data_IF_280439111355
#
_entry.id   IF_280439111355
#
_cell.length_a   1.000
_cell.length_b   1.000
_cell.length_c   1.000
_cell.angle_alpha   90.00
_cell.angle_beta   90.00
_cell.angle_gamma   90.00
#
_symmetry.space_group_name_H-M   'P 1'
#
loop_
_entity.id
_entity.type
_entity.pdbx_description
1 polymer ?
#
# COMPACT_ATOMS: atom_id res chain seq x y z
N UNK A 1 -6.50 -62.24 16.59
CA UNK A 1 -5.44 -61.55 15.81
C UNK A 1 -6.10 -60.48 14.68
N UNK A 2 -6.18 -58.79 15.10
CA UNK A 2 -6.34 -57.86 14.61
C UNK A 2 -7.56 -57.69 14.15
N UNK A 3 -8.12 -56.36 13.62
CA UNK A 3 -8.05 -55.19 13.95
C UNK A 3 -9.55 -53.80 13.83
N UNK A 4 -9.04 -53.52 15.02
CA UNK A 4 -10.11 -51.56 14.44
C UNK A 4 -9.94 -50.77 12.98
N UNK A 5 -11.24 -50.80 12.69
CA UNK A 5 -11.67 -49.81 11.76
C UNK A 5 -12.59 -49.15 12.27
N UNK A 6 -12.20 -48.10 12.89
CA UNK A 6 -12.81 -46.66 12.78
C UNK A 6 -11.88 -45.61 12.52
N UNK A 7 -12.75 -44.50 12.04
CA UNK A 7 -13.08 -43.86 10.88
C UNK A 7 -12.90 -43.21 9.98
N UNK A 8 -12.36 -43.43 8.55
CA UNK A 8 -11.68 -42.44 7.52
C UNK A 8 -12.50 -41.25 7.39
N UNK A 9 -13.68 -40.89 7.72
CA UNK A 9 -14.94 -40.08 7.08
C UNK A 9 -14.46 -39.35 8.00
N UNK A 10 -14.41 -39.06 9.18
CA UNK A 10 -14.36 -37.94 10.09
C UNK A 10 -13.78 -36.64 9.78
N UNK A 11 -12.19 -36.85 9.32
CA UNK A 11 -10.89 -36.51 8.72
C UNK A 11 -11.50 -35.40 7.71
N UNK A 12 -12.03 -35.78 7.00
CA UNK A 12 -12.45 -34.90 5.53
C UNK A 12 -13.19 -34.03 5.48
N UNK A 13 -14.13 -34.60 6.90
CA UNK A 13 -15.44 -33.34 6.78
C UNK A 13 -15.18 -31.93 7.81
N UNK A 14 -13.89 -32.53 8.79
CA UNK A 14 -13.37 -31.50 9.89
C UNK A 14 -12.78 -30.42 8.71
N UNK A 15 -12.17 -31.15 7.96
CA UNK A 15 -10.98 -29.95 6.45
C UNK A 15 -11.49 -29.37 5.73
N UNK A 16 -12.88 -30.13 5.15
CA UNK A 16 -13.62 -29.22 4.04
C UNK A 16 -14.59 -28.07 5.44
N UNK A 17 -15.25 -28.41 6.49
CA UNK A 17 -15.30 -27.18 7.74
C UNK A 17 -14.38 -26.41 7.96
N UNK A 18 -13.10 -26.85 8.00
CA UNK A 18 -11.79 -25.40 8.40
C UNK A 18 -11.94 -25.08 7.43
N UNK A 19 -11.60 -25.59 5.96
CA UNK A 19 -11.72 -24.61 4.69
C UNK A 19 -12.84 -23.73 4.70
N UNK A 20 -14.37 -23.86 4.96
CA UNK A 20 -15.31 -23.04 5.23
C UNK A 20 -15.50 -21.94 6.59
N UNK A 21 -14.07 -22.26 7.24
CA UNK A 21 -14.32 -21.27 8.30
C UNK A 21 -13.28 -20.18 7.92
N UNK A 22 -12.20 -20.05 6.96
CA UNK A 22 -11.44 -18.99 6.22
C UNK A 22 -12.47 -18.56 5.70
N UNK A 23 -13.81 -18.00 6.67
CA UNK A 23 -14.24 -17.02 5.36
C UNK A 23 -13.00 -15.76 5.49
N UNK A 24 -12.97 -14.98 4.17
CA UNK A 24 -11.99 -14.09 4.11
C UNK A 24 -12.02 -13.33 4.79
N UNK A 25 -10.95 -12.28 5.43
CA UNK A 25 -11.69 -11.22 6.00
C UNK A 25 -11.18 -9.94 5.10
N UNK A 26 -11.32 -10.81 3.88
CA UNK A 26 -11.14 -9.36 2.45
C UNK A 26 -12.09 -10.12 2.01
N UNK A 27 -13.25 -9.01 1.93
CA UNK A 27 -13.70 -8.76 1.05
C UNK A 27 -14.15 -7.33 0.10
N UNK A 28 -14.43 -7.65 -1.30
CA UNK A 28 -13.98 -6.57 -2.64
C UNK A 28 -15.22 -6.99 -3.52
N UNK A 29 -15.83 -5.58 -3.69
CA UNK A 29 -17.07 -5.58 -4.25
C UNK A 29 -16.29 -5.00 -5.53
N UNK A 30 -16.75 -5.09 -7.19
CA UNK A 30 -15.26 -4.82 -8.07
C UNK A 30 -16.85 -4.26 -9.02
N UNK A 31 -16.68 -3.21 -9.45
CA UNK A 31 -18.03 -2.55 -10.58
C UNK A 31 -17.14 -2.32 -11.85
N UNK A 32 -17.80 -2.45 -12.86
CA UNK A 32 -17.54 -1.99 -14.09
C UNK A 32 -17.18 -0.27 -14.55
N UNK A 33 -16.73 0.01 -13.16
CA UNK A 33 -16.96 1.87 -13.38
C UNK A 33 -15.06 1.93 -13.09
N UNK A 34 -14.37 0.79 -12.96
CA UNK A 34 -13.25 1.45 -12.63
C UNK A 34 -12.82 1.68 -10.95
N UNK A 35 -14.15 1.07 -10.15
CA UNK A 35 -13.99 1.50 -8.48
C UNK A 35 -14.53 -0.13 -8.08
N UNK A 36 -13.58 -0.05 -6.94
CA UNK A 36 -13.94 -1.08 -6.26
C UNK A 36 -14.19 -1.03 -4.54
N UNK A 37 -15.13 -1.42 -3.97
CA UNK A 37 -15.14 -1.33 -2.68
C UNK A 37 -14.44 -2.60 -1.76
N UNK A 38 -13.57 -2.09 -0.66
CA UNK A 38 -12.83 -3.11 0.00
C UNK A 38 -13.26 -3.19 1.34
N UNK A 39 -13.17 -4.30 1.92
CA UNK A 39 -13.69 -4.15 3.27
C UNK A 39 -12.46 -5.47 3.81
N UNK A 40 -11.73 -4.88 4.66
CA UNK A 40 -10.54 -6.00 5.68
C UNK A 40 -10.39 -5.86 6.86
N UNK A 41 -9.92 -7.13 7.24
CA UNK A 41 -9.60 -6.82 8.91
C UNK A 41 -8.55 -6.68 8.64
N UNK A 42 -7.49 -6.34 9.67
CA UNK A 42 -6.20 -6.20 10.18
C UNK A 42 -5.67 -6.87 11.88
N UNK A 43 -4.96 -7.41 11.78
CA UNK A 43 -4.12 -6.99 13.16
C UNK A 43 -3.21 -5.96 13.63
N UNK A 44 -3.26 -4.79 14.51
CA UNK A 44 -2.42 -3.53 14.50
C UNK A 44 -1.59 -3.64 16.07
N UNK A 45 -0.63 -3.92 15.98
CA UNK A 45 0.23 -3.61 17.26
C UNK A 45 0.18 -1.90 18.19
N UNK A 46 -0.24 -2.33 19.15
CA UNK A 46 -0.51 -0.21 19.78
C UNK A 46 -0.06 -0.81 21.56
N UNK A 47 0.57 0.54 21.45
CA UNK A 47 0.96 0.43 23.03
C UNK A 47 -0.25 1.71 24.28
N UNK A 48 -0.17 0.94 25.11
CA UNK A 48 -0.98 1.97 26.16
C UNK A 48 -0.75 2.97 25.86
N UNK A 49 -2.47 4.01 25.94
CA UNK A 49 -2.08 5.73 25.42
C UNK A 49 -1.83 6.09 23.97
N UNK A 50 -1.61 7.09 23.36
CA UNK A 50 -1.17 7.79 21.83
C UNK A 50 -0.54 6.85 21.40
N UNK A 51 -0.89 6.62 19.85
CA UNK A 51 0.20 5.86 18.93
C UNK A 51 -0.06 6.62 17.85
N UNK A 52 0.93 7.07 17.08
CA UNK A 52 0.91 7.10 15.84
C UNK A 52 0.83 5.82 14.80
N UNK A 53 -0.17 5.61 14.02
CA UNK A 53 0.05 4.27 13.18
C UNK A 53 0.26 4.59 11.59
N UNK A 54 1.15 4.11 10.83
CA UNK A 54 1.22 3.81 9.62
C UNK A 54 1.00 2.48 8.62
N UNK A 55 -0.45 2.95 8.57
CA UNK A 55 -0.41 2.08 6.96
C UNK A 55 -0.23 2.09 5.98
N UNK A 56 0.59 1.11 5.50
CA UNK A 56 1.19 1.21 4.07
C UNK A 56 1.08 0.24 2.88
N UNK A 57 0.81 -0.54 3.37
CA UNK A 57 0.03 -2.14 2.31
C UNK A 57 -1.62 -1.53 1.89
N UNK A 58 -1.42 -0.01 0.95
CA UNK A 58 -2.53 -0.10 0.74
C UNK A 58 -2.48 0.36 -1.12
N UNK A 59 -3.83 0.41 -1.25
CA UNK A 59 -3.51 0.86 -2.79
C UNK A 59 -3.28 2.34 -3.18
N UNK A 60 -2.45 1.93 -4.22
CA UNK A 60 -1.70 3.48 -4.63
C UNK A 60 -3.01 4.01 -5.49
N UNK A 61 -4.23 3.74 -5.92
CA UNK A 61 -5.10 4.84 -6.28
C UNK A 61 -6.29 4.29 -5.21
N UNK A 62 -5.90 4.00 -4.03
CA UNK A 62 -7.09 4.82 -3.31
C UNK A 62 -7.81 6.24 -2.57
N UNK A 63 -8.83 5.76 -2.40
CA UNK A 63 -9.76 6.92 -2.12
C UNK A 63 -9.77 7.56 -0.63
N UNK A 64 -8.64 8.13 -0.14
CA UNK A 64 -8.22 8.60 1.50
C UNK A 64 -9.76 9.15 1.69
N UNK A 65 -10.47 9.62 1.50
CA UNK A 65 -12.02 10.70 1.36
C UNK A 65 -12.79 9.28 2.07
N UNK A 66 -12.59 8.09 1.47
CA UNK A 66 -13.60 6.98 1.60
C UNK A 66 -12.98 6.08 2.85
N UNK A 67 -12.19 6.11 3.28
CA UNK A 67 -11.24 5.12 4.42
C UNK A 67 -12.02 5.27 5.85
N UNK A 68 -12.65 3.98 6.14
CA UNK A 68 -13.37 4.11 7.41
C UNK A 68 -12.46 3.17 8.04
N UNK A 69 -12.14 3.17 9.55
CA UNK A 69 -11.72 2.87 10.37
C UNK A 69 -12.38 2.49 12.06
N UNK A 70 -12.25 1.17 12.02
CA UNK A 70 -13.47 0.47 13.27
C UNK A 70 -12.76 -0.03 13.79
N UNK A 71 -12.32 -0.14 15.39
CA UNK A 71 -12.88 -0.74 16.37
C UNK A 71 -12.89 -1.95 16.80
N UNK A 72 -13.22 -3.51 15.82
CA UNK A 72 -14.20 -4.42 16.15
C UNK A 72 -14.27 -4.74 17.83
N UNK A 73 -13.44 -4.84 18.18
CA UNK A 73 -13.60 -5.26 20.03
C UNK A 73 -13.65 -4.04 20.38
N UNK A 74 -13.74 -2.78 19.98
CA UNK A 74 -13.64 -0.63 20.51
C UNK A 74 -12.94 -0.60 21.63
N UNK A 75 -11.54 -1.60 21.11
CA UNK A 75 -10.47 -1.25 22.00
C UNK A 75 -9.22 -0.29 21.86
N UNK A 76 -9.90 0.57 20.94
CA UNK A 76 -9.18 1.83 21.08
C UNK A 76 -10.09 2.77 20.54
N UNK A 77 -9.07 4.17 20.03
CA UNK A 77 -10.44 5.65 19.47
C UNK A 77 -9.37 5.83 18.53
N UNK A 78 -9.94 6.46 16.96
CA UNK A 78 -9.25 6.81 16.70
C UNK A 78 -9.57 8.36 16.92
N UNK A 79 -8.31 9.24 16.84
CA UNK A 79 -8.58 10.63 17.34
C UNK A 79 -8.16 11.28 15.78
N UNK A 80 -7.58 11.20 14.79
CA UNK A 80 -7.43 11.78 13.75
C UNK A 80 -6.91 10.77 12.60
N UNK A 81 -7.17 11.19 11.41
CA UNK A 81 -6.66 10.55 10.36
C UNK A 81 -6.07 11.33 9.19
N UNK A 82 -5.03 11.20 8.63
CA UNK A 82 -4.27 11.59 7.86
C UNK A 82 -3.72 10.67 6.22
N UNK A 83 -3.81 11.64 5.36
CA UNK A 83 -3.25 10.67 4.06
C UNK A 83 -2.34 11.56 3.75
N UNK A 84 -0.95 10.65 3.64
CA UNK A 84 0.44 11.05 3.17
C UNK A 84 0.51 10.45 1.91
N UNK A 85 0.14 11.30 0.84
CA UNK A 85 0.53 11.07 -0.85
C UNK A 85 1.72 11.26 -1.21
N UNK A 86 2.52 12.33 -0.48
CA UNK A 86 3.76 13.16 -0.99
C UNK A 86 4.66 12.21 -0.78
N UNK A 87 5.20 11.39 -2.03
CA UNK A 87 5.43 9.94 -2.32
C UNK A 87 7.37 10.76 -2.81
N UNK A 88 8.49 10.27 -2.57
CA UNK A 88 9.44 10.10 -2.49
C UNK A 88 10.06 10.65 -3.91
N UNK A 89 10.17 11.27 -4.30
CA UNK A 89 11.00 12.24 -5.72
C UNK A 89 12.46 12.93 -5.45
N UNK A 90 12.92 12.76 -6.40
CA UNK A 90 14.26 13.70 -6.28
C UNK A 90 14.33 14.96 -5.79
N UNK A 91 13.29 15.89 -6.18
CA UNK A 91 12.60 16.81 -5.67
C UNK A 91 12.64 17.18 -4.32
N UNK A 92 11.81 16.10 -3.11
CA UNK A 92 11.79 15.83 -2.31
C UNK A 92 12.51 15.08 -1.16
N UNK A 93 13.59 14.15 -2.19
CA UNK A 93 14.49 13.92 -1.19
C UNK A 93 15.63 14.99 -0.65
N UNK A 94 15.82 15.80 -2.11
CA UNK A 94 16.25 17.39 -1.81
C UNK A 94 16.05 18.34 -0.94
N UNK A 95 14.53 18.59 -1.05
CA UNK A 95 14.47 19.20 -0.19
C UNK A 95 14.36 18.97 1.36
N UNK A 96 13.57 17.73 1.64
CA UNK A 96 14.11 17.51 3.33
C UNK A 96 15.67 17.72 3.40
N UNK A 97 16.44 17.55 2.41
CA UNK A 97 18.10 17.44 2.67
C UNK A 97 18.64 18.76 2.94
N UNK A 98 17.86 19.78 2.85
CA UNK A 98 17.88 21.07 2.95
C UNK A 98 18.66 21.29 4.88
N UNK A 99 19.71 21.96 4.26
CA UNK A 99 20.39 22.06 5.70
C UNK A 99 21.04 20.97 5.95
N UNK A 100 21.50 20.08 5.23
CA UNK A 100 22.03 18.89 5.54
C UNK A 100 23.41 18.94 4.51
N UNK A 101 24.56 17.95 5.27
CA UNK A 101 25.50 17.42 4.40
C UNK A 101 25.06 16.52 3.38
N UNK A 102 25.63 17.12 2.14
CA UNK A 102 25.49 16.25 0.91
C UNK A 102 26.91 16.09 0.05
N UNK A 103 26.76 15.03 -0.84
CA UNK A 103 27.92 15.04 -1.76
C UNK A 103 27.36 14.98 -3.13
N UNK A 104 27.85 15.76 -3.86
CA UNK A 104 27.87 15.29 -5.66
C UNK A 104 29.11 15.19 -6.22
N UNK A 105 28.74 14.30 -6.98
CA UNK A 105 29.92 13.25 -7.42
C UNK A 105 29.40 13.85 -9.05
N UNK A 106 30.48 14.31 -9.39
CA UNK A 106 30.12 14.80 -11.29
C UNK A 106 31.57 14.36 -11.80
N UNK A 107 31.61 13.75 -12.93
CA UNK A 107 32.39 13.22 -14.33
C UNK A 107 33.66 14.87 -14.18
N UNK A 108 33.26 15.87 -14.61
CA UNK A 108 33.65 16.95 -15.12
C UNK A 108 34.48 17.63 -13.31
N UNK A 109 33.55 17.72 -12.65
CA UNK A 109 33.73 18.76 -11.26
C UNK A 109 34.70 17.78 -10.46
N UNK A 110 34.52 16.44 -10.51
CA UNK A 110 34.61 15.40 -9.64
C UNK A 110 33.84 15.43 -8.50
N UNK A 111 34.59 14.83 -6.86
CA UNK A 111 33.17 15.14 -5.52
C UNK A 111 33.58 16.54 -5.16
N UNK A 112 32.27 16.83 -4.94
CA UNK A 112 31.85 18.16 -4.51
C UNK A 112 31.28 18.09 -2.76
N UNK A 113 31.50 18.63 -1.87
CA UNK A 113 30.76 18.14 -0.56
C UNK A 113 30.36 19.37 0.04
N UNK A 114 28.94 19.62 0.72
CA UNK A 114 28.86 20.84 1.91
C UNK A 114 27.34 20.55 2.03
N UNK A 115 26.72 21.42 2.69
CA UNK A 115 25.66 21.64 3.12
C UNK A 115 24.73 22.02 1.87
N UNK A 116 23.51 21.43 1.51
CA UNK A 116 22.49 21.88 0.63
C UNK A 116 21.55 22.52 1.16
N UNK A 117 21.59 24.55 0.96
CA UNK A 117 20.85 25.73 0.98
C UNK A 117 19.46 25.42 0.35
N UNK A 118 19.68 24.79 -1.09
CA UNK A 118 18.88 25.22 -1.73
C UNK A 118 18.94 24.15 -3.43
N UNK A 119 18.04 23.63 -3.66
CA UNK A 119 17.53 22.82 -4.80
C UNK A 119 16.74 23.10 -5.59
N UNK A 120 16.55 23.25 -6.72
CA UNK A 120 15.30 22.98 -7.66
C UNK A 120 15.83 22.37 -9.21
N UNK A 121 14.89 22.35 -10.18
CA UNK A 121 15.16 21.57 -11.14
C UNK A 121 16.46 22.17 -12.20
N UNK A 122 17.52 22.58 -11.85
CA UNK A 122 18.45 23.12 -12.46
C UNK A 122 19.99 23.06 -11.83
N UNK A 123 19.54 23.66 -10.77
CA UNK A 123 21.31 24.18 -9.77
C UNK A 123 20.65 23.60 -8.27
N UNK A 124 22.01 22.97 -8.16
CA UNK A 124 22.08 22.62 -6.06
C UNK A 124 23.07 23.94 -5.73
N UNK A 125 22.31 24.39 -4.61
CA UNK A 125 23.11 25.43 -4.12
C UNK A 125 23.78 24.73 -2.61
N UNK A 126 25.08 24.33 -2.63
CA UNK A 126 25.86 24.07 -1.38
C UNK A 126 26.72 25.30 -0.95
N UNK A 127 27.30 24.98 0.53
CA UNK A 127 27.50 25.54 1.50
C UNK A 127 29.16 24.90 1.53
N UNK A 128 30.38 25.00 0.79
CA UNK A 128 31.62 24.22 1.71
C UNK A 128 32.07 24.46 2.94
N UNK A 129 32.86 23.78 3.20
CA UNK A 129 33.76 24.17 4.42
C UNK A 129 34.43 25.20 4.60
N UNK A 130 34.87 25.53 3.86
CA UNK A 130 35.38 27.07 3.40
C UNK A 130 34.72 28.45 3.46
N UNK A 131 33.42 27.83 3.78
CA UNK A 131 32.20 29.07 3.20
C UNK A 131 31.93 29.87 2.34
N UNK A 132 32.33 28.96 0.93
CA UNK A 132 32.16 29.60 -0.36
C UNK A 132 30.51 28.96 -0.75
N UNK A 133 29.98 29.64 -1.14
CA UNK A 133 28.86 29.03 -1.78
C UNK A 133 28.95 28.46 -3.96
N UNK A 134 28.87 27.49 -3.55
CA UNK A 134 29.29 26.28 -4.52
C UNK A 134 27.58 26.62 -5.61
N UNK A 135 27.52 27.15 -6.79
CA UNK A 135 25.90 26.65 -7.32
C UNK A 135 26.56 25.71 -8.56
N UNK A 136 25.77 24.68 -8.17
CA UNK A 136 26.27 23.07 -9.54
C UNK A 136 25.11 23.07 -10.29
N UNK A 137 25.29 23.04 -11.67
CA UNK A 137 24.34 22.88 -12.98
C UNK A 137 23.75 21.65 -12.38
N UNK A 138 22.18 21.46 -12.65
CA UNK A 138 22.46 19.37 -12.72
C UNK A 138 22.35 18.65 -14.11
N UNK A 139 22.51 18.20 -14.11
CA UNK A 139 22.66 16.72 -15.26
C UNK A 139 22.61 15.31 -15.19
N UNK A 140 22.03 15.08 -15.90
CA UNK A 140 22.04 13.34 -16.09
C UNK A 140 23.70 12.41 -15.33
N UNK A 141 24.92 13.22 -15.73
CA UNK A 141 25.70 12.36 -15.44
C UNK A 141 26.42 12.60 -14.04
N UNK A 142 25.76 13.66 -13.24
CA UNK A 142 25.86 13.80 -11.46
C UNK A 142 24.98 12.54 -10.99
N UNK A 143 25.82 12.20 -9.62
CA UNK A 143 25.22 11.13 -8.70
C UNK A 143 24.95 12.18 -7.55
N UNK A 144 24.17 12.71 -7.00
CA UNK A 144 23.96 13.06 -5.19
C UNK A 144 23.83 12.06 -4.35
N UNK A 145 24.70 12.04 -3.70
CA UNK A 145 24.60 10.93 -2.35
C UNK A 145 24.01 11.63 -1.02
N UNK A 146 23.17 11.03 -0.23
CA UNK A 146 22.97 11.58 0.76
C UNK A 146 23.72 10.83 2.29
N UNK A 147 24.61 11.30 3.21
CA UNK A 147 25.38 10.82 4.20
C UNK A 147 24.57 10.12 4.98
N UNK A 148 23.64 10.77 5.62
CA UNK A 148 22.47 10.23 6.51
C UNK A 148 21.03 9.71 6.04
N UNK A 149 21.20 9.33 4.89
CA UNK A 149 19.81 8.62 4.62
C UNK A 149 19.27 7.68 5.57
N UNK A 150 20.29 6.65 5.93
CA UNK A 150 19.71 5.66 7.13
C UNK A 150 18.91 6.35 8.17
N UNK A 151 19.24 7.05 8.71
CA UNK A 151 18.77 7.84 10.07
C UNK A 151 17.57 8.37 9.66
N UNK A 152 17.04 8.98 8.46
CA UNK A 152 16.07 9.51 7.76
C UNK A 152 15.00 8.66 7.10
N UNK A 153 15.33 7.59 7.41
CA UNK A 153 14.61 6.95 6.32
C UNK A 153 12.99 7.30 6.64
N UNK A 154 12.06 7.28 7.78
CA UNK A 154 10.93 7.29 8.12
C UNK A 154 10.57 8.27 7.77
N UNK A 155 11.63 9.68 6.92
CA UNK A 155 10.77 10.34 6.60
C UNK A 155 10.80 10.70 5.08
N UNK A 156 10.91 9.38 4.89
CA UNK A 156 10.99 9.03 3.17
C UNK A 156 10.02 8.41 2.87
N UNK A 157 8.40 8.66 3.12
CA UNK A 157 7.49 7.78 2.21
C UNK A 157 7.49 7.76 0.94
N UNK A 158 7.72 6.37 0.45
CA UNK A 158 7.87 5.61 -0.43
C UNK A 158 6.87 5.27 -1.27
N UNK A 159 5.84 4.98 -0.59
CA UNK A 159 4.62 4.58 -1.24
C UNK A 159 3.22 5.16 -0.24
N UNK A 160 1.79 5.19 -0.83
CA UNK A 160 0.99 6.19 -0.10
C UNK A 160 0.80 5.51 1.14
N UNK A 161 0.66 6.08 2.38
CA UNK A 161 0.25 6.03 3.59
C UNK A 161 -0.71 6.56 4.45
N UNK A 162 -1.95 6.22 4.96
CA UNK A 162 -2.37 6.51 5.88
C UNK A 162 -1.93 6.72 7.18
N UNK A 163 -2.03 7.35 7.90
CA UNK A 163 -1.29 7.71 9.63
C UNK A 163 -2.19 7.96 10.27
N UNK A 164 -2.42 7.72 11.46
CA UNK A 164 -3.57 7.56 12.07
C UNK A 164 -2.91 7.62 13.91
N UNK A 165 -3.97 8.53 14.06
CA UNK A 165 -3.70 8.86 15.89
C UNK A 165 -4.87 8.17 16.46
N UNK A 166 -4.08 7.47 17.28
CA UNK A 166 -5.42 6.29 18.02
C UNK A 166 -4.89 6.92 19.55
N UNK A 167 -5.88 6.01 20.24
CA UNK A 167 -5.26 5.95 21.80
C UNK A 167 -6.26 4.57 21.93
N UNK A 168 -4.89 3.81 22.59
CA UNK A 168 -5.55 2.37 22.91
C UNK A 168 -5.76 2.24 24.51
N UNK A 169 -6.44 1.32 25.22
CA UNK A 169 -6.41 1.19 26.66
C UNK A 169 -5.86 0.64 27.20
N UNK A 170 -5.12 -0.61 26.31
CA UNK A 170 -4.30 -1.41 26.71
C UNK A 170 -3.20 -1.79 25.32
N UNK A 171 -1.53 -2.45 26.03
CA UNK A 171 -1.17 -2.45 24.80
C UNK A 171 -0.92 -4.36 24.33
N UNK A 172 -0.73 -4.16 23.00
CA UNK A 172 -1.28 -5.80 22.38
C UNK A 172 -1.59 -5.61 20.87
N UNK A 173 -1.66 -6.79 20.46
CA UNK A 173 -3.03 -6.66 19.56
C UNK A 173 -3.90 -6.52 19.27
N UNK A 174 -4.42 -5.69 17.72
CA UNK A 174 -6.06 -4.95 18.00
C UNK A 174 -6.55 -5.37 17.02
N UNK A 175 -7.44 -5.64 16.40
CA UNK A 175 -8.19 -6.57 15.52
C UNK A 175 -8.84 -5.05 15.04
N UNK A 176 -8.87 -4.71 13.89
CA UNK A 176 -9.28 -3.39 13.29
C UNK A 176 -9.81 -3.68 11.69
N UNK A 177 -11.10 -3.17 11.59
CA UNK A 177 -11.98 -3.00 10.72
C UNK A 177 -11.50 -1.82 9.54
N UNK A 178 -11.43 -2.60 8.51
CA UNK A 178 -10.40 -1.28 7.28
C UNK A 178 -11.69 -0.92 6.30
N UNK A 179 -12.55 0.02 5.20
CA UNK A 179 -13.05 0.00 4.86
C UNK A 179 -12.66 1.04 4.16
N UNK A 180 -12.93 1.08 2.16
CA UNK A 180 -12.30 1.99 1.68
C UNK A 180 -12.89 1.61 -0.26
N UNK A 181 -12.60 2.47 -0.27
CA UNK A 181 -12.41 2.42 -2.29
C UNK A 181 -11.78 2.45 -2.40
N UNK A 182 -11.49 2.21 -4.04
CA UNK A 182 -10.08 2.27 -4.88
C UNK A 182 -10.36 2.44 -6.32
N UNK A 183 -9.59 3.07 -6.95
CA UNK A 183 -9.76 2.94 -8.26
C UNK A 183 -8.69 1.48 -8.90
N UNK A 184 -8.96 1.35 -9.66
CA UNK A 184 -8.09 0.50 -10.81
C UNK A 184 -8.84 -1.15 -10.18
N UNK A 185 -9.67 -1.23 -10.10
CA UNK A 185 -10.46 -2.47 -10.10
C UNK A 185 -11.29 -2.68 -11.23
N UNK A 186 -11.34 -3.40 -12.08
CA UNK A 186 -12.66 -3.28 -13.26
C UNK A 186 -13.11 -4.55 -13.43
N UNK A 187 -14.32 -5.05 -13.43
CA UNK A 187 -14.65 -6.47 -14.12
C UNK A 187 -15.62 -6.19 -15.44
N UNK A 188 -15.65 -7.01 -16.82
CA UNK A 188 -16.88 -7.11 -17.84
C UNK A 188 -16.68 -8.77 -17.77
N UNK A 189 -18.01 -8.64 -19.25
CA UNK A 189 -18.05 -10.30 -19.13
C UNK A 189 -18.45 -10.20 -20.74
N UNK A 190 -17.76 -11.13 -21.34
CA UNK A 190 -17.95 -11.55 -22.76
C UNK A 190 -19.12 -12.68 -23.13
N UNK A 191 -19.94 -12.35 -23.64
CA UNK A 191 -21.14 -13.80 -24.14
C UNK A 191 -20.76 -14.04 -25.19
N UNK A 192 -21.04 -15.39 -26.06
CA UNK A 192 -20.79 -15.95 -27.25
C UNK A 192 -22.19 -16.71 -27.30
N UNK A 193 -23.24 -16.41 -28.01
CA UNK A 193 -24.13 -17.26 -28.30
C UNK A 193 -23.82 -18.11 -29.67
N UNK A 194 -24.45 -19.21 -30.08
CA UNK A 194 -24.38 -20.46 -31.13
C UNK A 194 -25.45 -20.98 -30.64
N UNK A 195 -26.52 -20.49 -32.37
CA UNK A 195 -27.59 -21.21 -32.40
C UNK A 195 -27.49 -22.94 -33.16
N UNK A 196 -28.48 -23.37 -32.91
CA UNK A 196 -28.17 -24.85 -33.25
C UNK A 196 -28.95 -24.81 -35.10
N UNK A 197 -28.56 -25.82 -35.86
CA UNK A 197 -28.95 -25.74 -37.59
C UNK A 197 -30.37 -25.02 -37.97
N UNK A 198 -31.02 -25.56 -37.24
CA UNK A 198 -32.44 -25.09 -36.57
C UNK A 198 -33.27 -24.10 -36.03
N UNK A 199 -32.22 -23.62 -35.50
CA UNK A 199 -32.83 -22.01 -34.49
C UNK A 199 -33.50 -22.28 -33.38
N UNK A 200 -33.68 -23.32 -33.09
CA UNK A 200 -35.02 -24.09 -32.15
C UNK A 200 -33.70 -24.21 -30.33
N UNK A 201 -32.52 -23.86 -30.60
CA UNK A 201 -31.60 -24.18 -29.12
C UNK A 201 -30.52 -22.96 -28.99
N UNK A 202 -30.59 -22.34 -28.67
CA UNK A 202 -29.16 -20.91 -28.20
C UNK A 202 -28.50 -21.95 -26.60
N UNK A 203 -26.87 -22.24 -27.40
CA UNK A 203 -25.97 -22.46 -26.15
C UNK A 203 -25.55 -20.83 -26.31
N UNK A 204 -24.94 -20.39 -24.74
CA UNK A 204 -24.88 -19.07 -24.36
C UNK A 204 -23.58 -19.79 -23.79
N UNK A 205 -21.99 -19.29 -24.02
CA UNK A 205 -20.76 -19.05 -23.11
C UNK A 205 -20.82 -17.69 -22.44
N UNK A 206 -20.11 -17.57 -21.08
CA UNK A 206 -20.00 -15.83 -20.64
C UNK A 206 -18.34 -16.38 -19.91
N UNK A 207 -17.78 -15.01 -20.54
CA UNK A 207 -16.25 -15.08 -19.98
C UNK A 207 -16.19 -13.96 -19.09
N UNK A 208 -16.02 -13.96 -17.88
CA UNK A 208 -15.51 -12.50 -16.99
C UNK A 208 -14.56 -12.93 -16.50
N UNK A 209 -13.85 -11.33 -17.08
CA UNK A 209 -12.60 -10.95 -16.89
C UNK A 209 -12.33 -9.88 -15.77
N UNK A 210 -11.62 -9.62 -14.69
CA UNK A 210 -11.39 -9.01 -13.89
C UNK A 210 -10.09 -8.25 -13.74
N UNK A 211 -10.07 -7.26 -14.31
CA UNK A 211 -8.26 -6.58 -14.16
C UNK A 211 -8.21 -5.71 -12.67
N UNK A 212 -7.33 -5.82 -12.46
CA UNK A 212 -7.04 -4.97 -11.22
C UNK A 212 -4.89 -4.44 -11.24
N UNK A 213 -5.30 -2.57 -11.55
CA UNK A 213 -4.43 -2.04 -11.34
C UNK A 213 -3.98 -0.77 -10.48
N UNK A 214 -4.90 -1.52 -9.29
CA UNK A 214 -4.75 -0.68 -8.15
C UNK A 214 -3.71 -0.54 -7.17
N UNK A 215 -2.68 -1.52 -7.40
CA UNK A 215 -1.36 -1.08 -7.24
C UNK A 215 -1.26 -2.16 -5.67
N UNK A 216 -2.03 -2.55 -5.67
CA UNK A 216 -2.60 -3.45 -4.22
C UNK A 216 -2.46 -4.85 -4.50
N UNK A 217 -2.33 -6.23 -4.62
CA UNK A 217 -2.47 -7.41 -4.73
C UNK A 217 -3.79 -7.92 -2.85
N UNK A 218 -4.54 -8.63 -3.69
CA UNK A 218 -5.92 -9.05 -2.84
C UNK A 218 -5.84 -10.66 -2.79
N UNK A 219 -5.13 -10.99 -1.97
CA UNK A 219 -4.96 -12.88 -1.84
C UNK A 219 -6.02 -13.12 -0.67
N UNK A 220 -6.93 -14.52 -1.77
CA UNK A 220 -7.74 -14.80 -0.87
C UNK A 220 -9.01 -14.11 -1.00
N UNK A 221 -9.25 -13.10 -1.69
CA UNK A 221 -9.89 -12.27 -1.43
C UNK A 221 -11.33 -13.11 -1.82
N UNK A 222 -12.91 -12.44 -0.54
CA UNK A 222 -13.89 -13.09 -1.36
C UNK A 222 -14.38 -11.44 -1.95
N UNK A 223 -14.63 -12.31 -3.80
CA UNK A 223 -15.54 -11.44 -4.85
C UNK A 223 -16.36 -11.18 -4.32
N UNK A 224 -17.07 -10.01 -4.49
CA UNK A 224 -18.59 -9.88 -4.15
C UNK A 224 -19.17 -9.03 -5.48
#
# INVERSE_FOLDING_TARGET
MKSYLVPKISALLCLMAMWLMAQSDLAITVTNQNLGLVHETRQIDLKKGLNDYLLTDIPQQIDATSVLIESLKKSFLVLEQNYEYDLINVDKVLAKSIDQQIWVVDPALGKISGTLLASNGRYLMLLDEQQQLQIIPRNDKQKVLLKNYASQQDQFITRPTLVWKVKAEKSGSHEVGLTYLTRGLNWHADYVGKLNPDDSQLQLACWVTINNTSGKVYKNARLK
#
